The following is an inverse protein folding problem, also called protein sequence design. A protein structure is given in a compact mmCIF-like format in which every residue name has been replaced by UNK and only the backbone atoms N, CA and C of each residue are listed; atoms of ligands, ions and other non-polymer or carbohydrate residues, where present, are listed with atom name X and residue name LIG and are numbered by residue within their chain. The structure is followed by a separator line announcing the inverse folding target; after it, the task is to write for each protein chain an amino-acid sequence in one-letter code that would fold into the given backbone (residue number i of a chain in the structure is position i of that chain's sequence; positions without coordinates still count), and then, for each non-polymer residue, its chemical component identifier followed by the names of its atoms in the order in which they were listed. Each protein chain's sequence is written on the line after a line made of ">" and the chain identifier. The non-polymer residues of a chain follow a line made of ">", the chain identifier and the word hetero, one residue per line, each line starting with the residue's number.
data_IF_006260255295
#
_entry.id   IF_006260255295
#
_cell.length_a   1.000
_cell.length_b   1.000
_cell.length_c   1.000
_cell.angle_alpha   90.00
_cell.angle_beta   90.00
_cell.angle_gamma   90.00
#
_symmetry.space_group_name_H-M   'P 1'
#
loop_
_entity.id
_entity.type
_entity.pdbx_description
1 polymer ?
#
# COMPACT_ATOMS: atom_id res chain seq x y z
N UNK A 1 0.21 -19.11 -23.97
CA UNK A 1 -0.83 -18.65 -23.34
C UNK A 1 -2.48 -19.37 -22.51
N UNK A 2 -1.77 -20.58 -21.63
CA UNK A 2 -2.83 -21.18 -21.36
C UNK A 2 -3.74 -20.77 -20.19
N UNK A 3 -4.99 -20.84 -20.16
CA UNK A 3 -6.45 -20.19 -19.38
C UNK A 3 -5.88 -21.12 -18.44
N UNK A 4 -5.99 -20.44 -16.83
CA UNK A 4 -6.27 -21.07 -15.67
C UNK A 4 -7.16 -21.68 -15.30
N UNK A 5 -7.97 -22.89 -15.49
CA UNK A 5 -9.03 -23.73 -15.44
C UNK A 5 -9.98 -22.76 -13.45
N UNK A 6 -10.64 -22.21 -14.34
CA UNK A 6 -11.49 -21.89 -13.20
C UNK A 6 -12.87 -22.86 -12.66
N UNK A 7 -12.83 -23.73 -11.33
CA UNK A 7 -14.09 -24.43 -11.53
C UNK A 7 -15.14 -23.65 -11.01
N UNK A 8 -15.87 -22.92 -11.88
CA UNK A 8 -17.22 -22.61 -11.25
C UNK A 8 -18.17 -23.42 -11.16
N UNK A 9 -18.84 -23.19 -10.07
CA UNK A 9 -20.10 -24.33 -9.55
C UNK A 9 -20.91 -22.83 -9.73
N UNK A 10 -22.08 -23.27 -10.90
CA UNK A 10 -23.30 -22.35 -11.17
C UNK A 10 -24.16 -22.71 -10.42
N UNK A 11 -24.94 -21.76 -9.36
CA UNK A 11 -26.15 -21.62 -9.31
C UNK A 11 -27.27 -20.76 -10.02
N UNK A 12 -28.68 -21.29 -9.98
CA UNK A 12 -28.83 -20.53 -11.72
C UNK A 12 -29.80 -19.59 -10.77
N UNK A 13 -29.92 -18.51 -11.47
CA UNK A 13 -30.83 -17.21 -11.62
C UNK A 13 -32.04 -17.78 -10.97
N UNK A 14 -33.11 -17.22 -10.13
CA UNK A 14 -34.10 -17.09 -10.41
C UNK A 14 -34.82 -15.74 -10.61
N UNK A 15 -35.18 -15.54 -11.99
CA UNK A 15 -36.21 -14.24 -12.49
C UNK A 15 -37.51 -14.07 -11.62
N UNK A 16 -37.64 -13.77 -10.96
CA UNK A 16 -39.47 -13.06 -11.10
C UNK A 16 -40.17 -11.76 -11.11
N UNK A 17 -41.40 -11.21 -11.40
CA UNK A 17 -41.85 -10.58 -12.22
C UNK A 17 -42.63 -9.74 -11.23
N UNK A 18 -42.63 -8.47 -11.45
CA UNK A 18 -44.12 -7.47 -12.06
C UNK A 18 -44.79 -7.64 -10.73
N UNK A 19 -45.36 -6.04 -10.41
CA UNK A 19 -46.55 -5.59 -10.30
C UNK A 19 -46.93 -4.27 -9.92
N UNK A 20 -47.88 -3.47 -10.80
CA UNK A 20 -47.96 -1.96 -11.60
C UNK A 20 -49.10 -1.51 -10.17
N UNK A 21 -49.45 -0.31 -9.46
CA UNK A 21 -50.81 0.19 -9.53
C UNK A 21 -50.83 0.83 -7.73
N UNK A 22 -50.89 2.28 -8.02
CA UNK A 22 -51.19 2.41 -6.85
C UNK A 22 -50.79 4.18 -6.73
N UNK A 23 -51.81 5.08 -7.42
CA UNK A 23 -51.68 6.32 -7.41
C UNK A 23 -52.73 7.02 -5.99
N UNK A 24 -52.12 7.69 -5.57
CA UNK A 24 -52.99 8.05 -4.67
C UNK A 24 -52.73 9.59 -4.35
N UNK A 25 -53.96 10.36 -4.69
CA UNK A 25 -53.98 12.05 -4.59
C UNK A 25 -54.06 12.64 -3.04
N UNK A 26 -52.75 12.79 -2.42
CA UNK A 26 -53.07 13.92 -1.17
C UNK A 26 -52.65 15.20 -1.60
N UNK A 27 -54.03 15.86 -0.99
CA UNK A 27 -53.90 17.48 -1.34
C UNK A 27 -53.40 17.73 0.55
N UNK A 28 -52.39 18.52 0.05
CA UNK A 28 -51.44 18.85 0.81
C UNK A 28 -51.60 20.65 0.80
N UNK A 29 -52.19 21.20 1.89
CA UNK A 29 -52.57 22.88 1.49
C UNK A 29 -50.99 23.15 2.29
N UNK A 30 -50.37 24.18 1.39
CA UNK A 30 -48.98 24.63 2.14
C UNK A 30 -49.27 25.59 3.12
N UNK A 31 -48.14 24.89 4.27
CA UNK A 31 -47.97 25.90 5.59
C UNK A 31 -47.36 27.02 5.53
N UNK A 32 -47.20 28.24 5.82
CA UNK A 32 -46.99 29.29 5.97
C UNK A 32 -45.36 29.36 5.72
N UNK A 33 -44.45 29.39 5.04
CA UNK A 33 -43.10 29.58 5.50
C UNK A 33 -42.36 30.38 5.73
N UNK A 34 -42.18 30.98 7.48
CA UNK A 34 -40.97 31.52 7.47
C UNK A 34 -39.47 31.29 7.16
N UNK A 35 -39.07 32.69 6.42
CA UNK A 35 -38.25 32.36 5.75
C UNK A 35 -37.04 32.37 7.17
N UNK A 36 -36.28 31.07 7.37
CA UNK A 36 -35.19 30.58 7.41
C UNK A 36 -34.23 30.59 7.02
N UNK A 37 -33.12 31.71 7.01
CA UNK A 37 -32.33 32.35 6.83
C UNK A 37 -31.02 31.06 6.54
N UNK A 38 -31.04 30.64 5.03
CA UNK A 38 -30.32 29.22 4.62
C UNK A 38 -28.94 29.54 5.23
N UNK A 39 -28.27 28.57 5.87
CA UNK A 39 -26.72 28.68 6.00
C UNK A 39 -26.28 28.62 4.98
N UNK A 40 -25.23 29.09 4.94
CA UNK A 40 -24.11 28.67 3.47
C UNK A 40 -24.18 27.66 3.46
N UNK A 41 -24.78 27.42 2.12
CA UNK A 41 -24.33 26.21 1.21
C UNK A 41 -22.78 26.16 0.98
N UNK A 42 -22.21 25.08 1.93
CA UNK A 42 -20.86 25.38 1.59
C UNK A 42 -20.67 24.68 -0.56
N UNK A 43 -19.35 25.35 -1.06
CA UNK A 43 -19.52 25.14 -2.00
C UNK A 43 -19.04 23.78 -2.59
N UNK A 44 -19.88 23.08 -3.22
CA UNK A 44 -18.79 21.82 -3.39
C UNK A 44 -17.32 22.46 -3.90
N UNK A 45 -16.14 21.24 -2.80
CA UNK A 45 -15.15 21.46 -2.76
C UNK A 45 -14.70 20.97 -4.54
N UNK A 46 -14.48 21.35 -5.58
CA UNK A 46 -13.78 21.30 -6.75
C UNK A 46 -12.37 21.07 -6.76
N UNK A 47 -11.72 20.15 -7.39
CA UNK A 47 -10.03 19.97 -6.95
C UNK A 47 -9.64 20.30 -5.30
N UNK A 48 -9.07 18.85 -5.16
CA UNK A 48 -8.22 18.47 -4.15
C UNK A 48 -7.61 19.90 -3.29
N UNK A 49 -7.93 20.34 -2.39
CA UNK A 49 -7.62 21.49 -1.15
C UNK A 49 -6.53 21.12 -0.17
N UNK A 50 -5.35 20.88 -1.03
CA UNK A 50 -4.15 20.83 0.35
C UNK A 50 -3.72 22.05 0.99
N UNK A 51 -3.44 22.32 1.93
CA UNK A 51 -2.77 23.25 3.09
C UNK A 51 -1.83 22.73 3.91
N UNK A 52 -0.80 23.70 4.15
CA UNK A 52 0.06 23.20 5.21
C UNK A 52 -0.39 24.51 6.35
N UNK A 53 -0.70 24.48 7.15
CA UNK A 53 -0.94 25.62 8.05
C UNK A 53 0.04 25.88 9.71
N UNK A 54 1.01 24.75 9.52
CA UNK A 54 2.10 25.15 10.27
C UNK A 54 3.01 24.55 9.93
N UNK A 55 4.45 24.87 9.21
CA UNK A 55 5.56 24.15 8.81
C UNK A 55 6.80 24.73 9.98
N UNK A 56 7.93 23.42 10.12
CA UNK A 56 9.07 24.14 10.77
C UNK A 56 10.07 22.58 10.64
N UNK A 57 11.46 22.56 11.04
CA UNK A 57 12.13 21.67 10.85
C UNK A 57 11.87 20.60 12.09
N UNK A 58 10.94 20.52 12.91
CA UNK A 58 10.53 19.15 13.55
C UNK A 58 8.99 18.81 13.30
N UNK A 59 8.37 20.25 12.90
CA UNK A 59 7.12 19.89 12.95
C UNK A 59 5.96 20.51 12.35
N UNK A 60 5.26 19.53 11.28
CA UNK A 60 4.24 20.30 9.91
C UNK A 60 2.96 19.65 10.37
N UNK A 61 1.67 20.86 10.48
CA UNK A 61 0.31 20.05 10.69
C UNK A 61 -0.62 20.76 9.17
N UNK A 62 -1.44 20.39 8.94
CA UNK A 62 -2.05 20.94 7.77
C UNK A 62 -3.55 20.06 7.79
N UNK A 63 -4.30 20.53 6.24
CA UNK A 63 -5.49 19.75 6.31
C UNK A 63 -5.45 19.29 4.39
N UNK A 64 -6.03 18.69 4.15
CA UNK A 64 -6.62 18.27 3.16
C UNK A 64 -7.80 17.95 2.94
N UNK A 65 -8.61 18.31 1.81
CA UNK A 65 -9.90 17.96 1.09
C UNK A 65 -10.02 17.51 0.07
N UNK A 66 -10.80 16.18 -0.14
CA UNK A 66 -11.42 15.86 -1.62
C UNK A 66 -12.85 15.13 -1.64
N UNK A 67 -14.10 15.85 -1.60
CA UNK A 67 -15.63 15.59 -2.09
C UNK A 67 -15.66 15.97 -0.54
N UNK A 68 -16.04 15.06 -0.06
CA UNK A 68 -16.39 15.15 1.34
C UNK A 68 -15.66 14.78 2.34
N UNK A 69 -14.41 14.51 2.35
CA UNK A 69 -13.39 13.98 3.15
C UNK A 69 -12.30 14.76 3.69
N UNK A 70 -12.40 14.92 4.83
CA UNK A 70 -11.24 15.97 5.11
C UNK A 70 -10.12 14.75 6.03
N UNK A 71 -8.83 15.38 5.38
CA UNK A 71 -7.81 14.54 6.00
C UNK A 71 -7.01 15.74 7.27
N UNK A 72 -6.83 15.45 8.21
CA UNK A 72 -6.38 16.11 9.23
C UNK A 72 -4.59 15.72 9.08
N UNK A 73 -3.44 16.31 9.13
CA UNK A 73 -2.12 15.59 9.43
C UNK A 73 -1.44 16.62 10.56
N UNK A 74 -1.32 15.95 11.60
CA UNK A 74 0.16 16.45 12.64
C UNK A 74 1.39 15.41 12.63
N UNK A 75 2.39 16.11 12.41
CA UNK A 75 3.99 15.31 12.42
C UNK A 75 4.62 16.03 13.22
N UNK A 76 5.40 15.40 14.37
CA UNK A 76 6.83 15.85 14.95
C UNK A 76 7.04 14.98 15.06
N UNK A 77 8.38 15.68 14.67
CA UNK A 77 10.20 15.15 15.25
C UNK A 77 10.38 15.33 16.40
N UNK A 78 10.76 14.12 17.02
CA UNK A 78 10.87 14.31 18.73
C UNK A 78 12.55 14.79 18.88
N UNK A 79 13.16 14.06 17.82
CA UNK A 79 14.95 14.04 17.31
C UNK A 79 14.65 14.25 16.18
N UNK A 80 16.12 13.53 15.77
CA UNK A 80 16.73 13.76 14.55
C UNK A 80 16.29 12.23 13.59
N UNK A 81 15.96 11.21 14.84
CA UNK A 81 16.31 9.86 14.88
C UNK A 81 14.64 9.18 15.31
N UNK A 82 13.60 10.15 16.20
CA UNK A 82 12.42 9.44 16.33
C UNK A 82 11.24 10.48 15.71
N UNK A 83 10.35 9.83 15.39
CA UNK A 83 9.16 10.94 14.97
C UNK A 83 7.64 10.07 15.73
N UNK A 84 6.51 11.36 15.29
CA UNK A 84 5.61 10.65 15.59
C UNK A 84 4.37 11.48 15.03
N UNK A 85 3.77 10.65 13.85
CA UNK A 85 2.41 11.14 13.03
C UNK A 85 0.88 10.62 13.77
N UNK A 86 -0.31 11.37 13.64
CA UNK A 86 -1.67 11.34 13.48
C UNK A 86 -2.06 12.13 12.02
N UNK A 87 -2.82 11.24 11.55
CA UNK A 87 -4.07 11.44 10.49
C UNK A 87 -5.21 11.27 10.72
N UNK A 88 -6.17 12.55 10.69
CA UNK A 88 -7.15 12.52 10.91
C UNK A 88 -8.47 11.82 9.93
N UNK A 89 -8.58 11.12 9.18
CA UNK A 89 -9.62 10.77 7.89
C UNK A 89 -11.11 11.09 8.19
N UNK A 90 -11.60 11.48 7.61
CA UNK A 90 -13.62 11.73 7.45
C UNK A 90 -13.47 11.36 9.30
N UNK A 91 -12.89 11.97 10.43
CA UNK A 91 -13.45 11.69 11.79
C UNK A 91 -12.46 10.29 12.39
N UNK A 92 -11.84 9.63 11.63
CA UNK A 92 -10.76 8.55 12.11
C UNK A 92 -9.76 8.70 12.42
N UNK A 93 -8.94 8.49 13.37
CA UNK A 93 -7.58 9.25 13.98
C UNK A 93 -7.08 7.75 13.88
N UNK A 94 -5.75 8.08 12.74
CA UNK A 94 -4.48 6.87 12.43
C UNK A 94 -3.38 7.70 13.04
N UNK A 95 -2.59 6.66 13.44
CA UNK A 95 -1.06 7.10 14.11
C UNK A 95 -0.13 6.06 13.49
N UNK A 96 1.09 7.10 13.54
CA UNK A 96 2.50 6.19 13.31
C UNK A 96 3.74 6.99 13.77
N UNK A 97 4.41 6.12 14.73
CA UNK A 97 5.57 6.24 14.97
C UNK A 97 7.46 5.35 14.70
N UNK A 98 7.86 6.12 14.93
CA UNK A 98 9.67 5.45 13.86
C UNK A 98 10.35 5.76 14.58
N UNK A 99 11.19 4.97 15.51
CA UNK A 99 12.39 5.86 16.41
C UNK A 99 13.89 4.57 15.65
N UNK A 100 14.35 5.34 15.01
CA UNK A 100 15.61 4.63 13.81
C UNK A 100 16.48 4.12 15.12
N UNK A 101 16.57 4.61 16.22
CA UNK A 101 17.74 4.64 17.21
C UNK A 101 17.51 2.95 18.10
N UNK A 102 16.10 2.62 18.33
CA UNK A 102 15.62 1.91 19.22
C UNK A 102 15.45 0.46 18.05
N UNK A 103 15.14 0.88 16.34
CA UNK A 103 14.88 0.03 15.32
C UNK A 103 13.71 -0.16 16.03
N UNK A 104 12.67 0.40 16.16
CA UNK A 104 11.13 -0.05 16.37
C UNK A 104 10.49 1.15 15.18
N UNK A 105 9.41 0.84 15.32
CA UNK A 105 8.04 1.06 14.61
C UNK A 105 6.48 0.69 15.32
N UNK A 106 5.54 1.75 15.21
CA UNK A 106 4.40 1.08 15.06
C UNK A 106 3.44 2.18 14.25
N UNK A 107 2.51 1.60 13.87
CA UNK A 107 0.92 2.31 13.36
C UNK A 107 0.05 1.83 13.96
N UNK A 108 -0.88 2.53 14.00
CA UNK A 108 -2.32 2.12 14.82
C UNK A 108 -3.71 3.00 13.70
N UNK A 109 -4.43 2.49 13.40
CA UNK A 109 -5.89 2.46 12.75
C UNK A 109 -7.18 2.27 14.29
N UNK A 110 -6.76 2.21 15.31
CA UNK A 110 -7.58 1.79 16.32
C UNK A 110 -8.41 1.10 16.35
N UNK A 111 -8.82 -0.21 14.97
CA UNK A 111 -9.49 -0.81 14.43
C UNK A 111 -10.64 0.08 13.90
N UNK A 112 -10.49 1.52 13.03
CA UNK A 112 -11.31 1.98 12.29
C UNK A 112 -11.31 1.14 10.89
N UNK A 113 -12.21 1.47 10.00
CA UNK A 113 -12.44 0.70 8.98
C UNK A 113 -12.31 2.24 7.78
N UNK A 114 -11.81 1.95 6.11
CA UNK A 114 -11.68 3.45 5.74
C UNK A 114 -13.05 3.07 4.76
N UNK A 115 -13.63 4.09 4.26
CA UNK A 115 -14.07 3.79 3.22
C UNK A 115 -13.90 4.19 1.97
N UNK A 116 -14.73 3.56 1.09
CA UNK A 116 -14.11 3.76 -0.63
C UNK A 116 -13.74 5.59 -0.94
N UNK A 117 -14.65 6.38 -1.01
CA UNK A 117 -14.24 7.62 -0.66
C UNK A 117 -12.80 8.57 0.08
N UNK A 118 -12.86 7.58 1.37
CA UNK A 118 -11.57 7.62 2.44
C UNK A 118 -10.26 7.37 1.57
N UNK A 119 -10.03 6.83 0.53
CA UNK A 119 -9.05 6.30 0.44
C UNK A 119 -8.85 6.21 -0.77
N UNK A 120 -9.74 7.37 -1.64
CA UNK A 120 -9.37 8.22 -2.98
C UNK A 120 -8.85 9.54 -2.70
N UNK A 121 -9.44 9.35 -0.92
CA UNK A 121 -8.75 11.06 -0.90
C UNK A 121 -7.44 10.50 0.24
N UNK A 122 -7.32 9.48 0.46
CA UNK A 122 -5.69 9.32 1.29
C UNK A 122 -4.80 9.05 0.05
N UNK A 123 -5.51 8.34 -1.48
CA UNK A 123 -4.92 8.24 -2.69
C UNK A 123 -3.75 10.11 -2.63
N UNK A 124 -4.87 10.76 -3.14
CA UNK A 124 -4.67 12.20 -3.68
C UNK A 124 -3.83 12.92 -2.78
N UNK A 125 -4.24 12.64 -1.50
CA UNK A 125 -3.65 13.15 0.05
C UNK A 125 -1.50 13.09 0.08
N UNK A 126 -1.83 11.71 -0.43
CA UNK A 126 0.06 11.20 -1.04
C UNK A 126 0.77 11.85 -1.68
N UNK A 127 0.03 11.86 -3.24
CA UNK A 127 0.21 12.73 -4.15
C UNK A 127 0.09 14.21 -4.14
N UNK A 128 -0.20 14.53 -3.13
CA UNK A 128 -0.81 16.08 -2.95
C UNK A 128 0.50 16.24 -2.24
N UNK A 129 1.53 15.51 -0.75
CA UNK A 129 2.53 15.78 -0.17
C UNK A 129 4.03 15.29 -1.34
N UNK A 130 3.61 14.53 -1.98
CA UNK A 130 4.64 13.97 -2.89
C UNK A 130 5.35 15.26 -3.67
N UNK A 131 4.08 16.28 -4.38
CA UNK A 131 4.40 17.22 -5.02
C UNK A 131 5.42 18.40 -3.93
N UNK A 132 4.19 18.66 -2.90
CA UNK A 132 4.63 19.53 -1.68
C UNK A 132 6.40 19.42 -1.00
N UNK A 133 6.72 18.13 -0.53
CA UNK A 133 7.91 18.03 0.37
C UNK A 133 9.33 17.11 -1.04
N UNK A 134 8.45 16.07 -1.87
CA UNK A 134 9.75 15.74 -1.88
C UNK A 134 10.43 15.77 -3.52
N UNK A 135 9.13 16.37 -4.65
CA UNK A 135 9.85 16.60 -5.65
C UNK A 135 10.65 17.71 -5.32
N UNK A 136 10.75 18.67 -4.76
CA UNK A 136 11.42 19.71 -4.29
C UNK A 136 13.07 19.40 -3.93
N UNK A 137 12.71 18.40 -2.96
CA UNK A 137 14.01 17.68 -2.16
C UNK A 137 14.41 17.05 -3.59
N UNK A 138 13.85 16.17 -4.34
CA UNK A 138 14.67 15.42 -5.19
C UNK A 138 15.50 16.42 -6.40
N UNK A 139 14.69 17.52 -6.82
CA UNK A 139 15.24 18.05 -7.50
C UNK A 139 16.18 19.12 -7.01
N UNK A 140 16.48 19.18 -5.90
CA UNK A 140 18.11 19.48 -5.06
C UNK A 140 18.78 18.35 -4.51
N UNK A 141 18.55 16.93 -4.08
CA UNK A 141 19.19 15.88 -3.45
C UNK A 141 19.08 16.48 -2.36
N UNK A 142 17.93 16.94 -1.89
CA UNK A 142 17.82 17.41 -0.01
C UNK A 142 17.48 16.22 0.30
N UNK A 143 17.62 15.52 1.90
CA UNK A 143 17.12 14.62 2.52
C UNK A 143 15.47 15.18 2.76
N UNK A 144 14.81 14.01 3.09
CA UNK A 144 13.29 14.86 3.37
C UNK A 144 13.77 14.06 4.74
N UNK A 145 12.39 15.23 6.07
CA UNK A 145 12.60 14.84 7.09
C UNK A 145 11.76 13.79 7.32
N UNK A 146 12.36 13.10 8.68
CA UNK A 146 11.89 11.76 9.27
C UNK A 146 10.30 11.76 9.49
N UNK A 147 9.58 12.90 10.19
CA UNK A 147 8.52 13.02 10.45
C UNK A 147 7.52 13.36 8.79
N UNK A 148 7.93 14.30 7.81
CA UNK A 148 7.88 14.20 6.73
C UNK A 148 8.01 12.62 5.94
N UNK A 149 8.53 11.90 6.16
CA UNK A 149 8.35 10.82 5.20
C UNK A 149 7.77 9.94 5.73
N UNK A 150 7.77 9.92 7.00
CA UNK A 150 6.31 9.05 7.64
C UNK A 150 4.93 9.40 7.64
N UNK A 151 4.70 10.26 7.67
CA UNK A 151 3.63 11.03 7.15
C UNK A 151 2.93 10.80 5.74
N UNK A 152 4.01 10.57 4.52
CA UNK A 152 3.41 9.94 3.32
C UNK A 152 3.38 8.41 3.39
N UNK A 153 4.46 7.53 4.01
CA UNK A 153 4.39 6.19 4.13
C UNK A 153 2.84 5.67 5.12
N UNK A 154 2.97 6.47 5.92
CA UNK A 154 1.39 6.19 6.42
C UNK A 154 0.42 6.73 5.69
N UNK A 155 -0.16 7.64 4.64
CA UNK A 155 -0.90 7.97 3.95
C UNK A 155 -0.97 7.15 3.01
N UNK A 156 -0.08 6.27 2.49
CA UNK A 156 0.32 5.41 1.60
C UNK A 156 -0.45 4.03 1.96
N UNK A 157 0.07 3.69 2.92
CA UNK A 157 -0.23 2.41 3.59
C UNK A 157 -1.80 2.46 4.11
N UNK A 158 -2.75 3.86 4.40
CA UNK A 158 -4.06 3.62 4.35
C UNK A 158 -4.98 3.85 3.22
N UNK A 159 -4.34 4.15 2.04
CA UNK A 159 -4.83 4.60 0.89
C UNK A 159 -4.88 3.00 -0.01
N UNK A 160 -3.73 2.28 0.71
CA UNK A 160 -4.03 0.85 -0.41
C UNK A 160 -5.04 -0.04 0.90
N UNK A 161 -5.16 0.42 1.95
CA UNK A 161 -6.57 -0.81 2.94
C UNK A 161 -7.65 -0.70 2.50
N UNK A 162 -8.50 -2.12 1.97
CA UNK A 162 -9.19 -2.09 1.23
C UNK A 162 -10.13 -1.29 2.27
N UNK A 163 -11.80 -0.79 1.06
CA UNK A 163 -12.83 -0.33 1.85
C UNK A 163 -13.23 -1.37 2.79
N UNK A 164 -13.18 -1.23 3.72
CA UNK A 164 -13.94 -1.77 4.85
C UNK A 164 -12.81 -3.05 5.97
N UNK A 165 -12.17 -2.91 5.68
CA UNK A 165 -10.82 -3.25 6.22
C UNK A 165 -10.36 -2.77 7.45
N UNK A 166 -10.25 -3.07 8.58
CA UNK A 166 -9.99 -2.90 10.03
C UNK A 166 -8.46 -2.89 10.07
N UNK A 167 -7.95 -1.50 10.54
CA UNK A 167 -6.66 -1.19 10.43
C UNK A 167 -6.34 -1.68 12.15
N UNK A 168 -5.84 -2.31 12.64
CA UNK A 168 -5.56 -2.67 14.04
C UNK A 168 -3.94 -1.59 14.06
N UNK A 169 -3.68 -2.29 15.10
CA UNK A 169 -1.90 -1.63 16.02
C UNK A 169 -0.80 -2.96 15.35
N UNK A 170 0.03 -2.62 14.87
CA UNK A 170 0.75 -3.31 14.86
C UNK A 170 2.08 -2.89 14.74
N UNK A 171 3.28 -3.26 15.19
CA UNK A 171 4.39 -3.35 15.46
C UNK A 171 5.14 -3.55 14.71
N UNK A 172 6.48 -2.86 14.37
CA UNK A 172 7.21 -3.06 12.94
C UNK A 172 8.74 -2.91 13.56
N UNK A 173 9.53 -4.17 14.47
CA UNK A 173 10.99 -3.89 14.51
C UNK A 173 11.48 -3.65 13.45
N UNK A 174 12.84 -3.14 13.21
CA UNK A 174 13.92 -2.95 12.42
C UNK A 174 14.27 -4.36 12.04
N UNK A 175 14.38 -4.62 10.78
CA UNK A 175 14.86 -6.10 10.21
C UNK A 175 16.24 -5.73 10.29
N UNK A 176 16.89 -7.04 9.77
CA UNK A 176 17.77 -7.09 8.97
C UNK A 176 18.60 -6.78 7.74
N UNK A 177 19.11 -5.66 7.47
CA UNK A 177 19.24 -5.00 5.94
C UNK A 177 20.04 -5.74 5.48
N UNK A 178 20.07 -5.97 4.03
CA UNK A 178 20.99 -6.64 3.26
C UNK A 178 21.07 -6.22 1.76
N UNK A 179 21.92 -6.52 0.93
CA UNK A 179 22.17 -5.27 0.22
C UNK A 179 23.31 -6.29 -0.84
N UNK A 180 22.85 -6.17 -2.15
CA UNK A 180 24.18 -6.91 -3.58
C UNK A 180 22.49 -7.72 -3.67
N UNK A 181 23.66 -8.56 -4.60
CA UNK A 181 23.08 -10.01 -5.45
C UNK A 181 21.93 -10.82 -4.15
N UNK A 182 20.88 -11.68 -3.74
CA UNK A 182 20.50 -12.22 -3.37
C UNK A 182 21.01 -13.16 -3.24
N UNK A 183 21.75 -13.48 -1.83
CA UNK A 183 22.58 -14.88 -1.47
C UNK A 183 21.42 -15.19 -0.25
N UNK A 184 21.00 -16.52 -0.74
CA UNK A 184 19.87 -17.05 0.68
C UNK A 184 20.98 -16.89 1.94
N UNK A 185 20.55 -16.77 2.65
CA UNK A 185 21.10 -16.91 4.04
C UNK A 185 22.00 -18.45 4.09
N UNK A 186 23.11 -17.47 4.77
CA UNK A 186 24.71 -19.07 4.66
C UNK A 186 24.21 -19.87 5.08
N UNK A 187 23.73 -21.15 4.65
CA UNK A 187 23.13 -22.32 4.93
C UNK A 187 21.94 -23.21 3.53
N UNK A 188 21.04 -21.85 2.96
CA UNK A 188 20.42 -22.19 1.91
C UNK A 188 20.72 -22.38 0.68
N UNK A 189 21.92 -23.05 0.44
CA UNK A 189 22.80 -23.67 -1.21
C UNK A 189 21.68 -25.06 -1.20
N UNK A 190 20.62 -25.17 -0.53
CA UNK A 190 19.83 -26.48 -0.31
C UNK A 190 18.41 -25.40 -1.13
N UNK A 191 18.61 -24.67 -1.00
CA UNK A 191 16.86 -23.70 -1.25
C UNK A 191 17.79 -23.74 -2.93
N UNK A 192 18.54 -23.08 -3.58
CA UNK A 192 18.92 -22.79 -4.15
C UNK A 192 19.23 -23.93 -5.08
N UNK A 193 20.06 -25.05 -5.08
CA UNK A 193 19.95 -26.53 -5.68
C UNK A 193 18.42 -26.79 -5.79
N UNK A 194 17.52 -26.51 -4.98
CA UNK A 194 16.46 -27.44 -5.04
C UNK A 194 15.48 -26.65 -5.89
N UNK A 195 15.67 -25.07 -5.99
CA UNK A 195 15.10 -23.84 -6.76
C UNK A 195 15.44 -24.49 -8.22
N UNK A 196 16.87 -24.72 -8.20
CA UNK A 196 17.42 -25.26 -9.58
C UNK A 196 17.20 -26.42 -10.55
N UNK A 197 16.77 -26.97 -9.63
CA UNK A 197 16.52 -28.98 -9.59
C UNK A 197 15.22 -29.12 -10.23
N UNK A 198 14.30 -27.86 -9.49
CA UNK A 198 13.15 -28.24 -9.59
C UNK A 198 12.57 -27.35 -10.77
N UNK A 199 13.16 -26.41 -11.16
CA UNK A 199 12.92 -25.49 -12.62
C UNK A 199 13.74 -25.90 -13.39
N UNK A 200 14.51 -27.00 -13.31
CA UNK A 200 14.76 -27.70 -14.67
C UNK A 200 14.41 -28.98 -14.93
N UNK A 201 13.90 -30.04 -13.63
CA UNK A 201 12.94 -31.22 -13.38
C UNK A 201 11.44 -30.88 -13.95
N UNK A 202 10.71 -29.88 -14.17
CA UNK A 202 9.22 -29.77 -14.38
C UNK A 202 9.09 -28.42 -15.54
N UNK A 203 8.08 -28.98 -15.83
CA UNK A 203 7.60 -27.77 -17.28
C UNK A 203 7.18 -27.21 -16.79
N UNK A 204 7.33 -25.96 -17.55
CA UNK A 204 7.29 -24.18 -17.14
C UNK A 204 5.90 -24.33 -17.30
N UNK A 205 5.37 -23.51 -15.83
CA UNK A 205 3.68 -23.79 -15.36
C UNK A 205 3.21 -24.47 -14.81
N UNK A 206 3.67 -25.87 -14.99
CA UNK A 206 3.18 -27.27 -14.48
C UNK A 206 2.93 -26.68 -12.93
N UNK A 207 1.83 -27.54 -12.69
CA UNK A 207 1.43 -27.98 -10.74
C UNK A 207 1.94 -28.69 -9.88
N UNK A 208 3.24 -29.79 -10.78
CA UNK A 208 4.49 -30.24 -10.15
C UNK A 208 5.51 -29.25 -9.99
N UNK A 209 5.55 -28.25 -11.04
CA UNK A 209 6.95 -27.17 -11.01
C UNK A 209 6.62 -26.37 -9.78
N UNK A 210 5.54 -26.03 -9.45
CA UNK A 210 5.10 -25.38 -8.21
C UNK A 210 5.24 -25.96 -6.74
N UNK A 211 4.74 -27.29 -6.79
CA UNK A 211 4.56 -28.15 -6.14
C UNK A 211 6.58 -28.08 -5.54
N UNK A 212 7.31 -27.63 -6.61
CA UNK A 212 8.62 -28.11 -6.28
C UNK A 212 9.17 -27.04 -5.74
N UNK A 213 8.93 -26.11 -6.18
CA UNK A 213 9.51 -24.60 -5.91
C UNK A 213 8.96 -24.55 -4.09
N UNK A 214 7.45 -24.40 -3.91
CA UNK A 214 7.17 -24.32 -2.74
C UNK A 214 7.57 -25.11 -1.85
N UNK A 215 8.48 -26.38 -1.77
CA UNK A 215 8.99 -26.94 -1.05
C UNK A 215 10.39 -26.90 -0.82
N UNK A 216 10.70 -25.77 -1.66
CA UNK A 216 12.49 -25.65 -1.83
C UNK A 216 12.51 -24.15 -0.78
N UNK A 217 11.23 -23.12 -0.44
CA UNK A 217 11.05 -22.38 0.14
C UNK A 217 11.26 -22.26 1.71
N UNK A 218 12.60 -21.55 2.51
CA UNK A 218 12.70 -21.46 3.87
C UNK A 218 11.25 -20.35 4.26
N UNK A 219 10.62 -21.32 5.50
CA UNK A 219 9.81 -19.59 5.89
C UNK A 219 11.27 -18.79 6.51
N UNK A 220 10.43 -17.42 6.96
CA UNK A 220 10.98 -16.15 7.22
C UNK A 220 12.50 -15.97 5.85
N UNK A 221 12.15 -15.15 5.21
CA UNK A 221 12.91 -14.40 4.29
C UNK A 221 13.68 -13.07 5.28
N UNK A 222 13.48 -13.12 6.67
CA UNK A 222 13.63 -11.65 7.32
C UNK A 222 14.44 -10.81 7.08
N UNK A 223 14.35 -9.98 6.72
CA UNK A 223 15.17 -9.00 5.90
C UNK A 223 14.94 -7.78 4.81
N UNK A 224 15.18 -6.84 5.06
CA UNK A 224 15.09 -5.57 3.49
C UNK A 224 16.27 -6.27 2.75
N UNK A 225 15.82 -6.79 1.94
CA UNK A 225 17.07 -7.06 0.86
C UNK A 225 16.52 -6.12 -0.27
N UNK A 226 17.64 -5.38 -0.36
CA UNK A 226 17.56 -4.01 -0.98
C UNK A 226 17.92 -4.45 -2.58
N UNK A 227 17.20 -4.26 -3.76
CA UNK A 227 17.30 -5.06 -5.12
C UNK A 227 18.59 -4.00 -5.92
N UNK A 228 19.54 -4.11 -6.86
CA UNK A 228 19.92 -3.45 -7.96
C UNK A 228 18.99 -2.33 -8.54
N UNK A 229 19.68 -1.08 -8.66
CA UNK A 229 18.85 -0.05 -9.66
C UNK A 229 19.18 -0.73 -11.18
N UNK A 230 17.76 -0.53 -11.62
CA UNK A 230 17.73 -0.82 -13.13
C UNK A 230 18.05 -1.85 -13.53
N UNK A 231 17.81 -3.19 -13.36
CA UNK A 231 18.08 -4.54 -13.10
C UNK A 231 17.23 -5.44 -13.18
N UNK A 232 17.75 -6.65 -13.82
CA UNK A 232 16.71 -7.88 -13.71
C UNK A 232 16.84 -9.15 -12.68
N UNK A 233 16.53 -8.37 -11.46
CA UNK A 233 16.16 -9.26 -11.01
C UNK A 233 15.32 -11.18 -11.07
N UNK A 234 15.27 -11.92 -10.38
CA UNK A 234 14.61 -13.20 -10.01
C UNK A 234 13.66 -12.87 -8.66
N UNK A 235 12.18 -12.67 -8.94
CA UNK A 235 11.19 -12.63 -7.96
C UNK A 235 10.76 -13.88 -8.19
N UNK A 236 10.34 -14.08 -7.07
CA UNK A 236 9.78 -15.64 -6.86
C UNK A 236 8.21 -15.31 -5.58
N UNK A 237 6.92 -14.92 -6.34
CA UNK A 237 6.09 -14.60 -5.72
C UNK A 237 4.93 -16.20 -5.21
N UNK A 238 4.62 -15.92 -4.32
CA UNK A 238 3.61 -16.97 -3.69
C UNK A 238 2.69 -16.89 -3.05
N UNK A 239 1.05 -16.50 -4.00
CA UNK A 239 -0.19 -16.48 -3.30
C UNK A 239 -0.54 -18.20 -2.99
N UNK A 240 -1.08 -17.63 -1.50
CA UNK A 240 -1.77 -18.82 -0.91
C UNK A 240 -3.00 -19.85 -1.40
N UNK A 241 -3.12 -19.60 -2.98
CA UNK A 241 -4.31 -20.16 -3.99
C UNK A 241 -3.96 -20.37 -5.04
N UNK A 242 -2.17 -19.27 -5.58
CA UNK A 242 -1.86 -19.79 -7.05
C UNK A 242 -0.97 -19.98 -7.58
N UNK A 243 -0.16 -19.94 -8.61
CA UNK A 243 0.92 -20.50 -8.88
C UNK A 243 2.29 -19.80 -8.75
N UNK A 244 3.18 -20.69 -8.03
CA UNK A 244 4.49 -20.44 -7.74
C UNK A 244 4.86 -20.12 -9.29
N UNK A 245 5.50 -18.46 -9.21
CA UNK A 245 5.73 -18.20 -10.50
C UNK A 245 7.12 -17.72 -10.25
N UNK A 246 8.47 -18.06 -10.83
CA UNK A 246 9.48 -17.19 -10.40
C UNK A 246 9.96 -16.95 -12.16
N UNK A 247 9.85 -15.43 -11.77
CA UNK A 247 9.72 -14.31 -13.05
C UNK A 247 11.23 -13.62 -13.29
N UNK A 248 11.68 -13.76 -13.80
CA UNK A 248 12.78 -12.27 -14.24
C UNK A 248 12.31 -10.99 -14.78
N UNK A 249 12.24 -10.18 -13.56
CA UNK A 249 11.50 -8.90 -13.37
C UNK A 249 12.50 -7.55 -13.95
N UNK A 250 12.73 -6.82 -14.52
CA UNK A 250 13.30 -5.61 -14.29
C UNK A 250 12.73 -4.36 -13.42
N UNK A 251 13.69 -4.52 -12.37
CA UNK A 251 13.58 -3.70 -11.20
C UNK A 251 14.03 -2.16 -11.15
N UNK A 252 13.59 -1.28 -10.32
CA UNK A 252 14.23 -0.13 -10.57
C UNK A 252 13.27 1.51 -10.66
N UNK A 253 14.57 2.55 -10.68
CA UNK A 253 13.49 3.63 -11.48
C UNK A 253 13.01 3.58 -12.84
N UNK A 254 13.67 2.98 -13.95
CA UNK A 254 13.30 3.09 -14.97
C UNK A 254 12.71 1.85 -15.65
N UNK A 255 11.97 1.34 -14.73
CA UNK A 255 11.23 -0.13 -14.80
C UNK A 255 9.84 0.82 -15.46
N UNK A 256 9.36 -0.22 -15.81
CA UNK A 256 7.81 -0.15 -16.15
C UNK A 256 6.90 -0.01 -14.52
N UNK A 257 6.15 1.09 -14.13
CA UNK A 257 5.35 1.42 -13.34
C UNK A 257 5.97 1.22 -11.68
N UNK A 258 7.87 1.73 -11.87
CA UNK A 258 8.60 1.43 -10.89
C UNK A 258 8.38 0.01 -10.11
N UNK A 259 8.94 -0.85 -10.85
CA UNK A 259 8.78 -2.02 -9.59
C UNK A 259 9.72 -2.32 -9.25
N UNK A 260 9.65 -3.11 -8.18
CA UNK A 260 10.27 -3.69 -6.96
C UNK A 260 10.61 -2.07 -5.61
N UNK A 261 9.81 -1.26 -5.70
CA UNK A 261 9.54 -0.12 -5.19
C UNK A 261 8.25 -0.13 -4.07
N UNK A 262 9.10 -0.06 -2.71
CA UNK A 262 7.79 -0.57 -1.89
C UNK A 262 7.33 0.96 -1.41
N UNK A 263 5.90 0.57 -1.79
CA UNK A 263 4.69 1.47 -1.32
C UNK A 263 4.46 2.24 -3.19
N UNK A 264 2.46 1.97 -2.94
CA UNK A 264 2.20 2.32 -4.27
C UNK A 264 2.65 3.43 -5.05
N UNK A 265 2.64 3.28 -6.54
CA UNK A 265 3.25 4.64 -7.59
C UNK A 265 4.54 4.53 -7.84
N UNK A 266 5.32 5.60 -7.95
CA UNK A 266 6.60 6.10 -8.44
C UNK A 266 7.33 6.80 -7.50
N UNK A 267 6.76 7.10 -6.53
CA UNK A 267 7.29 7.92 -5.15
C UNK A 267 8.90 7.65 -4.84
N UNK A 268 9.53 8.32 -4.88
CA UNK A 268 11.24 8.63 -4.16
C UNK A 268 11.26 8.26 -3.07
N UNK A 269 10.69 8.57 -2.04
CA UNK A 269 11.17 8.08 -0.80
C UNK A 269 11.14 6.90 -0.08
N UNK A 270 11.13 5.39 -1.13
CA UNK A 270 11.56 4.42 -0.51
C UNK A 270 12.53 3.76 -1.22
N UNK A 271 13.11 2.40 -0.57
CA UNK A 271 13.96 1.92 -1.47
C UNK A 271 13.29 0.75 -2.66
N UNK A 272 14.13 0.17 -3.31
CA UNK A 272 14.14 -0.98 -4.27
C UNK A 272 14.12 -1.91 -3.27
N UNK A 273 13.01 -3.35 -3.38
CA UNK A 273 13.28 -4.18 -2.54
C UNK A 273 12.94 -5.21 -3.08
N UNK A 274 12.87 -6.56 -2.50
CA UNK A 274 12.45 -7.75 -3.11
C UNK A 274 11.58 -8.40 -2.79
N UNK A 275 11.06 -7.98 -1.66
CA UNK A 275 9.61 -8.22 -1.12
C UNK A 275 8.59 -7.24 -1.85
N UNK A 276 9.23 -6.24 -1.76
CA UNK A 276 7.98 -4.90 -2.70
C UNK A 276 8.03 -5.76 -4.44
N UNK A 277 8.79 -5.91 -4.83
CA UNK A 277 8.95 -6.39 -6.44
C UNK A 277 8.49 -7.55 -5.88
N UNK A 278 8.17 -8.14 -4.68
CA UNK A 278 7.19 -9.75 -5.61
C UNK A 278 5.97 -9.29 -5.06
N UNK A 279 5.56 -8.14 -4.00
CA UNK A 279 4.28 -7.98 -4.09
C UNK A 279 3.60 -6.77 -5.41
N UNK A 280 4.77 -6.49 -6.06
CA UNK A 280 4.16 -5.69 -7.21
C UNK A 280 3.92 -6.46 -8.41
N UNK A 281 4.68 -7.89 -8.54
CA UNK A 281 4.34 -8.63 -8.97
C UNK A 281 3.19 -9.73 -9.41
N UNK A 282 2.94 -10.00 -7.86
CA UNK A 282 2.33 -10.55 -7.33
C UNK A 282 0.72 -9.96 -7.96
N UNK A 283 0.46 -8.55 -7.69
CA UNK A 283 -0.28 -7.78 -8.17
C UNK A 283 -0.81 -7.88 -9.57
N UNK A 284 0.32 -7.88 -10.51
CA UNK A 284 0.37 -7.52 -11.69
C UNK A 284 0.07 -9.24 -12.72
N UNK A 285 0.44 -10.65 -12.05
CA UNK A 285 -0.11 -11.34 -12.66
C UNK A 285 -1.45 -12.02 -12.28
N UNK A 286 -1.99 -11.40 -11.13
CA UNK A 286 -2.99 -12.36 -10.58
C UNK A 286 -4.34 -11.22 -10.62
N UNK A 287 -3.47 -9.73 -10.95
CA UNK A 287 -5.17 -8.94 -10.83
C UNK A 287 -5.97 -8.82 -9.43
N UNK A 288 -5.47 -9.38 -8.57
CA UNK A 288 -5.39 -9.16 -7.21
C UNK A 288 -4.32 -8.51 -6.78
N UNK A 289 -3.96 -7.39 -5.69
CA UNK A 289 -5.14 -6.31 -6.17
C UNK A 289 -3.85 -4.95 -5.18
N UNK A 290 -4.74 -3.81 -5.59
CA UNK A 290 -3.90 -2.86 -4.75
C UNK A 290 -4.87 -3.30 -3.16
N UNK A 291 -4.81 -4.50 -2.79
CA UNK A 291 -5.04 -4.29 -1.22
C UNK A 291 -4.56 -5.95 -0.98
N UNK A 292 -3.30 -4.92 0.11
CA UNK A 292 -2.50 -5.93 1.21
C UNK A 292 -3.23 -7.06 1.94
N UNK A 293 -4.32 -7.42 1.75
CA UNK A 293 -4.72 -7.50 3.07
C UNK A 293 -6.09 -8.94 1.55
N UNK A 294 -5.89 -9.06 0.59
CA UNK A 294 -6.03 -10.09 0.11
C UNK A 294 -5.18 -11.31 0.07
N UNK A 295 -6.21 -12.85 0.07
CA UNK A 295 -5.47 -13.97 0.08
C UNK A 295 -4.69 -14.37 -0.94
N UNK A 296 -4.47 -13.88 -2.15
CA UNK A 296 -3.87 -14.19 -3.06
C UNK A 296 -2.20 -13.33 -3.64
N UNK A 297 -2.38 -11.88 -2.73
CA UNK A 297 -1.11 -11.18 -3.04
C UNK A 297 -0.60 -10.33 -1.70
N UNK A 298 -1.57 -10.90 -0.23
CA UNK A 298 -1.57 -10.07 0.86
C UNK A 298 -0.26 -10.60 1.95
N UNK A 299 -0.34 -11.66 1.79
CA UNK A 299 0.96 -12.10 2.40
C UNK A 299 2.34 -11.59 2.24
N UNK A 300 2.30 -11.51 0.92
CA UNK A 300 3.45 -11.05 0.47
C UNK A 300 3.54 -8.83 0.78
N UNK A 301 2.01 -8.72 1.12
CA UNK A 301 2.42 -7.66 2.35
C UNK A 301 2.36 -7.34 3.17
N UNK A 302 2.52 -8.38 3.96
CA UNK A 302 2.74 -7.94 5.50
C UNK A 302 4.33 -8.97 5.42
N UNK A 303 5.09 -9.34 4.34
CA UNK A 303 6.57 -9.49 4.10
C UNK A 303 7.32 -8.19 3.39
N UNK A 304 6.35 -7.71 2.82
CA UNK A 304 6.69 -6.11 2.41
C UNK A 304 6.54 -4.67 3.58
N UNK A 305 5.85 -4.86 4.64
CA UNK A 305 5.59 -3.90 5.31
C UNK A 305 6.52 -2.91 6.26
N UNK A 306 7.73 -4.23 6.93
CA UNK A 306 8.78 -3.56 7.40
C UNK A 306 10.21 -3.17 5.99
N UNK A 307 9.99 -3.53 5.29
CA UNK A 307 10.47 -3.13 3.76
C UNK A 307 9.99 -1.54 3.33
N UNK A 308 8.84 -1.61 3.47
CA UNK A 308 8.15 -0.13 3.52
C UNK A 308 8.26 0.35 4.48
N UNK A 309 8.19 0.74 5.80
CA UNK A 309 8.74 0.95 6.89
C UNK A 309 9.88 1.64 7.03
N UNK A 310 11.27 0.48 6.90
CA UNK A 310 12.56 0.66 6.95
C UNK A 310 13.16 0.73 5.67
N UNK A 311 12.90 0.78 4.78
CA UNK A 311 13.47 0.82 3.44
C UNK A 311 14.22 2.55 2.81
N UNK A 312 15.42 2.43 2.72
CA UNK A 312 15.82 3.65 2.56
C UNK A 312 16.09 3.78 0.81
N UNK A 313 16.17 5.06 0.18
CA UNK A 313 15.86 5.40 -1.43
C UNK A 313 17.62 4.81 -1.59
N UNK A 314 17.76 3.76 -2.72
CA UNK A 314 19.20 3.96 -2.65
C UNK A 314 19.29 3.87 -4.26
N UNK A 315 18.60 4.18 -5.07
CA UNK A 315 18.82 4.72 -6.56
C UNK A 315 18.14 6.02 -6.65
N UNK A 316 18.21 6.86 -5.91
CA UNK A 316 18.45 8.25 -5.89
C UNK A 316 19.87 9.43 -6.56
#
# INVERSE_FOLDING_TARGET
>A
MGECMKRRISSPLRLSKILVVGAALLLVTPPVTSAASAAPVAEPLASNDFRITASSASHDTGTFARSATVIEFAASAESAVSTEVTLSVGGKKFTASKDIASGSAQWSGEGAALQPDENLALDAFAKALESEWVEPASATKAPISLHRDLTIRLAMLLAEAPPGTRIGTQAVPRPAERYGDRKLPEGAAKVESCLKEGLFATVKDSAERRAVIAACQESNEDGIWYTGCNVNELVLHDADSHCFLGETVYVGPASYDCMGKCGGGCFIITGYTYDCADHDRCGRVHGGSTDPWDSECGDEYWEADDDFLWSTNQCG
#
